data_IF_919799204109
#
_entry.id   IF_919799204109
#
_cell.length_a   1.000
_cell.length_b   1.000
_cell.length_c   1.000
_cell.angle_alpha   90.00
_cell.angle_beta   90.00
_cell.angle_gamma   90.00
#
_symmetry.space_group_name_H-M   'P 1'
#
loop_
_entity.id
_entity.type
_entity.pdbx_description
1 polymer ?
#
# COMPACT_ATOMS: atom_id res chain seq x y z
N UNK A 1 5.94 -10.91 -21.20
CA UNK A 1 5.35 -10.90 -19.37
C UNK A 1 5.46 -8.88 -19.30
N UNK A 2 4.40 -8.46 -19.30
CA UNK A 2 4.55 -7.20 -18.81
C UNK A 2 5.36 -7.11 -18.03
N UNK A 3 6.21 -5.87 -18.04
CA UNK A 3 7.15 -5.31 -16.80
C UNK A 3 6.56 -4.25 -15.99
N UNK A 4 5.69 -5.10 -14.80
CA UNK A 4 4.79 -4.54 -13.83
C UNK A 4 6.23 -3.70 -13.13
N UNK A 5 6.18 -2.61 -13.10
CA UNK A 5 6.99 -1.70 -12.14
C UNK A 5 6.39 -1.21 -11.26
N UNK A 6 6.45 -1.52 -10.03
CA UNK A 6 5.84 -1.47 -8.81
C UNK A 6 5.94 -0.29 -8.03
N UNK A 7 4.81 0.59 -8.24
CA UNK A 7 5.12 1.91 -7.89
C UNK A 7 5.42 2.15 -6.19
N UNK A 8 6.26 3.39 -6.22
CA UNK A 8 7.07 3.58 -4.81
C UNK A 8 6.31 3.69 -3.69
N UNK A 9 4.77 3.97 -3.84
CA UNK A 9 3.56 4.20 -2.65
C UNK A 9 3.46 2.62 -2.33
N UNK A 10 3.76 2.00 -3.24
CA UNK A 10 3.26 0.39 -2.88
C UNK A 10 4.53 -0.03 -2.07
N UNK A 11 5.67 0.19 -2.33
CA UNK A 11 6.48 -0.03 -1.57
C UNK A 11 7.20 0.59 -0.28
N UNK A 12 6.40 2.11 -0.03
CA UNK A 12 6.52 2.69 1.22
C UNK A 12 4.96 1.68 2.08
N UNK A 13 3.99 1.81 1.44
CA UNK A 13 2.96 0.99 2.15
C UNK A 13 3.37 -0.41 2.56
N UNK A 14 4.24 -1.31 2.15
CA UNK A 14 4.63 -2.46 2.30
C UNK A 14 5.71 -1.88 3.42
N UNK A 15 6.22 -1.35 3.29
CA UNK A 15 7.37 -1.21 4.25
C UNK A 15 6.69 -0.83 6.03
N UNK A 16 5.81 0.36 5.58
CA UNK A 16 4.53 0.74 6.93
C UNK A 16 4.18 -0.33 7.24
N UNK A 17 3.38 -0.96 6.73
CA UNK A 17 2.69 -2.95 6.59
C UNK A 17 3.55 -3.48 7.82
N UNK A 18 4.43 -3.89 7.52
CA UNK A 18 5.86 -4.39 7.67
C UNK A 18 6.18 -4.39 9.39
N UNK A 19 6.54 -3.25 9.61
CA UNK A 19 6.54 -2.39 10.41
C UNK A 19 5.84 -2.26 11.85
N UNK A 20 4.22 -1.93 11.52
CA UNK A 20 3.21 -2.70 12.26
C UNK A 20 2.17 -3.76 12.46
N UNK A 21 2.48 -4.38 11.25
CA UNK A 21 1.76 -5.96 11.84
C UNK A 21 2.79 -7.15 11.60
N UNK A 22 4.02 -6.89 11.06
CA UNK A 22 5.16 -7.62 11.25
C UNK A 22 4.97 -9.11 11.32
N UNK A 23 5.31 -10.28 12.22
CA UNK A 23 5.16 -11.43 11.89
C UNK A 23 3.95 -12.58 11.55
N UNK A 24 2.98 -11.18 11.83
CA UNK A 24 1.19 -11.85 11.45
C UNK A 24 0.75 -11.94 10.32
N UNK A 25 1.73 -11.14 8.93
CA UNK A 25 1.79 -11.07 7.80
C UNK A 25 1.82 -12.52 6.89
N UNK A 26 0.55 -12.87 6.32
CA UNK A 26 1.21 -14.18 5.91
C UNK A 26 1.52 -13.73 4.26
N UNK A 27 0.72 -12.37 3.63
CA UNK A 27 1.27 -12.01 2.12
C UNK A 27 0.24 -10.63 1.78
N UNK A 28 1.17 -9.55 1.35
CA UNK A 28 1.54 -8.55 0.58
C UNK A 28 0.57 -8.90 -0.81
N UNK A 29 -0.12 -8.01 -1.41
CA UNK A 29 -0.87 -8.22 -3.02
C UNK A 29 -1.20 -7.16 -3.28
N UNK A 30 -0.36 -6.63 -4.14
CA UNK A 30 -0.68 -5.58 -5.52
C UNK A 30 -1.84 -6.09 -6.10
N UNK A 31 -2.84 -5.17 -6.43
CA UNK A 31 -4.05 -5.26 -6.89
C UNK A 31 -4.29 -3.85 -7.94
N UNK A 32 -5.64 -4.58 -8.27
CA UNK A 32 -5.88 -2.91 -8.95
C UNK A 32 -5.56 -2.53 -10.64
N UNK A 33 -5.71 -1.34 -11.03
CA UNK A 33 -5.47 -0.73 -12.28
C UNK A 33 -3.57 -0.68 -12.33
N UNK A 34 -2.48 -0.95 -11.50
CA UNK A 34 -1.25 -0.93 -11.09
C UNK A 34 -0.55 -2.73 -11.92
N UNK A 35 -1.82 -3.35 -12.14
CA UNK A 35 -1.43 -5.06 -12.23
C UNK A 35 -2.04 -4.89 -13.66
N UNK A 36 -3.69 -4.78 -13.77
CA UNK A 36 -4.31 -4.79 -14.73
C UNK A 36 -4.02 -4.00 -16.14
N UNK A 37 -3.65 -2.83 -15.97
CA UNK A 37 -3.27 -1.85 -17.16
C UNK A 37 -2.30 -0.79 -16.87
N UNK A 38 -1.58 -1.14 -15.98
CA UNK A 38 -0.50 0.15 -15.73
C UNK A 38 -0.95 1.28 -15.05
N UNK A 39 -0.07 1.88 -13.96
CA UNK A 39 -0.50 2.68 -13.09
C UNK A 39 -0.93 3.73 -13.92
N UNK A 40 -2.42 4.58 -13.58
CA UNK A 40 -2.55 5.60 -14.98
C UNK A 40 -2.34 6.54 -13.58
N UNK A 41 -1.75 8.63 -14.24
CA UNK A 41 -1.26 9.22 -13.39
C UNK A 41 -2.17 9.58 -12.10
N UNK A 42 -3.18 8.98 -12.44
CA UNK A 42 -4.74 9.91 -11.29
C UNK A 42 -5.39 8.31 -10.81
N UNK A 43 -4.62 7.32 -11.10
CA UNK A 43 -5.14 6.07 -10.43
C UNK A 43 -4.14 6.03 -9.40
N UNK A 44 -5.45 5.43 -8.01
CA UNK A 44 -4.80 4.77 -7.12
C UNK A 44 -4.32 3.83 -6.98
N UNK A 45 -3.44 3.51 -5.79
CA UNK A 45 -2.58 2.03 -5.23
C UNK A 45 -3.15 0.95 -4.67
N UNK A 46 -3.58 0.20 -5.04
CA UNK A 46 -4.29 -0.81 -4.24
C UNK A 46 -3.76 -2.10 -3.54
N UNK A 47 -3.29 -2.23 -2.35
CA UNK A 47 -2.83 -3.42 -1.75
C UNK A 47 -3.44 -4.15 -1.08
N UNK A 48 -3.32 -5.43 -0.77
CA UNK A 48 -4.17 -5.93 0.12
C UNK A 48 -3.36 -7.18 1.12
N UNK A 49 -3.94 -7.03 2.60
CA UNK A 49 -2.85 -7.68 3.54
C UNK A 49 -3.48 -8.67 4.20
N UNK A 50 -3.10 -9.75 4.15
CA UNK A 50 -3.48 -11.02 4.78
C UNK A 50 -2.70 -11.41 5.81
N UNK A 51 -3.36 -11.44 6.90
CA UNK A 51 -2.75 -11.70 8.54
C UNK A 51 -3.17 -12.87 9.01
N UNK A 52 -2.59 -13.21 9.96
CA UNK A 52 -2.78 -14.93 10.58
C UNK A 52 -3.28 -14.54 11.61
N UNK A 53 -3.69 -13.60 12.60
CA UNK A 53 -4.25 -12.63 13.65
C UNK A 53 -5.04 -11.07 13.79
N UNK A 54 -6.56 -11.20 14.13
CA UNK A 54 -6.83 -9.67 14.49
C UNK A 54 -5.92 -8.89 14.32
N UNK A 55 -5.74 -7.50 13.77
CA UNK A 55 -4.64 -6.44 14.29
C UNK A 55 -5.36 -5.70 15.45
N UNK A 56 -4.70 -5.35 16.93
CA UNK A 56 -4.82 -4.62 17.79
C UNK A 56 -5.96 -3.85 16.81
N UNK A 57 -6.36 -2.28 17.89
CA UNK A 57 -6.40 -1.34 17.84
C UNK A 57 -5.48 -0.34 17.44
N UNK A 58 -4.56 -0.23 18.43
CA UNK A 58 -3.06 0.17 18.51
C UNK A 58 -2.66 0.05 16.84
N UNK A 59 -2.74 -1.15 15.95
CA UNK A 59 -2.42 -1.51 15.25
C UNK A 59 -2.83 -0.90 14.04
N UNK A 60 -4.36 -0.83 14.27
CA UNK A 60 -5.03 -0.36 13.21
C UNK A 60 -4.83 0.99 12.74
N UNK A 61 -4.95 1.76 14.41
CA UNK A 61 -4.48 2.87 14.52
C UNK A 61 -2.90 3.28 13.29
N UNK A 62 -2.42 3.08 14.12
CA UNK A 62 -0.60 3.21 13.38
C UNK A 62 -0.94 2.96 11.91
N UNK A 63 -1.62 2.31 11.75
CA UNK A 63 -2.23 1.42 9.51
C UNK A 63 -2.33 2.91 9.21
N UNK A 64 -3.82 3.36 9.73
CA UNK A 64 -3.95 4.88 9.07
C UNK A 64 -3.35 5.82 9.49
N UNK A 65 -2.34 6.10 10.10
CA UNK A 65 -1.72 7.43 10.18
C UNK A 65 -0.16 7.08 9.97
N UNK A 66 0.21 5.84 9.11
CA UNK A 66 0.89 5.38 8.41
C UNK A 66 0.73 5.73 7.14
N UNK A 67 -0.53 5.09 6.66
CA UNK A 67 -0.73 5.28 5.19
C UNK A 67 -0.99 6.98 4.70
N UNK A 68 -1.89 7.58 5.86
CA UNK A 68 -1.60 9.32 5.11
C UNK A 68 -0.50 9.54 5.28
N UNK A 69 0.63 9.40 5.45
CA UNK A 69 1.96 9.80 4.88
C UNK A 69 2.48 9.35 3.89
N UNK A 70 2.08 7.95 3.62
CA UNK A 70 2.44 7.65 2.18
C UNK A 70 1.38 7.95 0.92
N UNK A 71 0.12 8.47 1.31
CA UNK A 71 -0.85 8.65 0.54
C UNK A 71 -0.22 10.13 -0.43
N UNK A 72 -0.53 10.17 -1.52
CA UNK A 72 -0.24 11.45 -2.45
C UNK A 72 -1.23 12.15 -1.48
N UNK A 73 -0.77 13.56 -2.23
CA UNK A 73 -1.74 14.70 -2.03
C UNK A 73 -2.94 15.10 -3.24
N UNK A 74 -4.23 14.50 -3.10
CA UNK A 74 -5.41 14.56 -4.46
C UNK A 74 -4.73 15.87 -5.60
N UNK A 75 -4.69 15.51 -6.86
CA UNK A 75 -4.32 15.85 -7.82
C UNK A 75 -2.82 16.39 -7.77
N UNK A 76 -1.34 15.48 -7.49
CA UNK A 76 -0.20 15.67 -7.53
C UNK A 76 0.50 17.12 -8.18
N UNK A 77 0.26 18.26 -7.65
CA UNK A 77 0.27 19.26 -8.53
C UNK A 77 1.71 19.76 -8.14
N UNK A 78 2.50 18.98 -9.60
CA UNK A 78 3.89 19.83 -9.62
C UNK A 78 3.75 21.19 -9.95
N UNK A 79 4.32 21.92 -9.09
CA UNK A 79 5.41 23.39 -9.39
C UNK A 79 6.10 22.54 -10.46
#
# INVERSE_FOLDING_TARGET
>A
MANIEIPDEAKQAQAAVEGVLGDSIIGIYLFGSAVVGGLQRDSDVDILVTVSDSPTFEQRKALVSQSMSVSGAIGNLLL
#
